data_IF_526482626208
#
_entry.id   IF_526482626208
#
_cell.length_a   1.000
_cell.length_b   1.000
_cell.length_c   1.000
_cell.angle_alpha   90.00
_cell.angle_beta   90.00
_cell.angle_gamma   90.00
#
_symmetry.space_group_name_H-M   'P 1'
#
loop_
_entity.id
_entity.type
_entity.pdbx_description
1 polymer ?
#
# COMPACT_ATOMS: atom_id res chain seq x y z
N UNK A 1 -11.37 4.10 10.56
CA UNK A 1 -12.93 4.85 10.50
C UNK A 1 -12.78 6.12 10.59
N UNK A 2 -13.58 6.25 9.80
CA UNK A 2 -14.11 7.83 9.95
C UNK A 2 -15.42 8.22 10.86
N UNK A 3 -14.85 9.53 11.32
CA UNK A 3 -15.64 10.39 12.65
C UNK A 3 -15.93 11.73 12.66
N UNK A 4 -17.14 12.11 12.67
CA UNK A 4 -16.96 13.70 12.83
C UNK A 4 -16.91 13.70 14.83
N UNK A 5 -15.82 14.75 14.59
CA UNK A 5 -16.28 15.92 15.65
C UNK A 5 -17.41 16.90 16.16
N UNK A 6 -17.67 17.21 17.22
CA UNK A 6 -18.48 18.33 17.48
C UNK A 6 -18.31 19.54 16.26
N UNK A 7 -17.56 19.94 15.84
CA UNK A 7 -16.93 21.31 15.03
C UNK A 7 -17.15 20.72 14.05
N UNK A 8 -17.80 19.87 13.38
CA UNK A 8 -17.87 19.51 12.15
C UNK A 8 -16.81 18.75 11.37
N UNK A 9 -15.81 18.70 12.12
CA UNK A 9 -14.34 18.38 11.53
C UNK A 9 -14.43 17.03 11.11
N UNK A 10 -13.79 16.43 10.07
CA UNK A 10 -13.86 15.27 9.63
C UNK A 10 -12.47 14.12 9.63
N UNK A 11 -12.54 13.19 10.93
CA UNK A 11 -11.04 13.01 10.91
C UNK A 11 -11.00 11.29 10.37
N UNK A 12 -9.99 10.68 10.18
CA UNK A 12 -9.82 9.57 9.46
C UNK A 12 -8.94 8.73 11.16
N UNK A 13 -9.32 7.80 11.42
CA UNK A 13 -8.23 6.84 12.44
C UNK A 13 -8.10 5.63 11.98
N UNK A 14 -7.04 4.97 11.41
CA UNK A 14 -6.38 3.47 10.80
C UNK A 14 -5.43 3.50 11.51
N UNK A 15 -5.45 1.74 11.09
CA UNK A 15 -4.02 0.90 12.05
C UNK A 15 -3.21 1.21 10.88
N UNK A 16 -1.88 1.55 10.63
CA UNK A 16 -0.70 1.41 9.60
C UNK A 16 -0.12 -0.06 9.42
N UNK A 17 -0.14 -0.58 8.66
CA UNK A 17 0.21 -1.56 8.09
C UNK A 17 2.15 -1.91 7.84
N UNK A 18 2.78 -1.15 7.68
CA UNK A 18 3.86 -0.87 7.20
C UNK A 18 5.05 0.31 8.49
N UNK A 19 5.89 -0.41 8.96
CA UNK A 19 6.60 0.48 9.93
C UNK A 19 7.04 2.41 9.02
N UNK A 20 7.04 2.29 7.64
CA UNK A 20 7.75 3.27 7.09
C UNK A 20 6.93 4.16 6.59
N UNK A 21 7.35 5.31 6.22
CA UNK A 21 5.95 6.68 6.28
C UNK A 21 5.49 6.13 4.79
N UNK A 22 4.49 5.78 4.15
CA UNK A 22 4.38 5.89 2.58
C UNK A 22 4.48 7.54 2.12
N UNK A 23 5.10 7.90 1.49
CA UNK A 23 5.33 8.86 0.56
C UNK A 23 4.93 8.24 -0.36
N UNK A 24 3.30 9.04 -0.80
CA UNK A 24 2.63 8.32 -2.27
C UNK A 24 2.88 9.13 -3.17
N UNK A 25 3.97 8.81 -4.08
CA UNK A 25 4.37 9.83 -4.98
C UNK A 25 3.37 9.20 -6.40
N UNK A 26 2.88 10.32 -6.70
CA UNK A 26 1.68 9.84 -7.82
C UNK A 26 2.38 9.31 -9.28
N UNK A 27 2.17 8.13 -9.27
CA UNK A 27 2.19 7.01 -10.79
C UNK A 27 1.85 7.97 -12.03
N UNK A 28 2.64 8.27 -12.86
CA UNK A 28 2.12 8.61 -14.25
C UNK A 28 0.98 7.45 -15.07
N UNK A 29 0.18 7.58 -15.46
CA UNK A 29 -0.61 6.45 -16.13
C UNK A 29 -0.25 6.38 -17.61
N UNK A 30 0.78 5.58 -18.16
CA UNK A 30 1.42 5.26 -19.27
C UNK A 30 1.49 3.70 -19.88
N UNK A 31 0.17 3.02 -20.11
CA UNK A 31 1.05 1.85 -20.51
C UNK A 31 1.18 1.85 -21.98
N UNK A 32 2.51 1.14 -22.65
CA UNK A 32 2.76 1.17 -23.44
C UNK A 32 2.31 0.54 -24.13
N UNK A 33 0.83 -0.29 -24.70
CA UNK A 33 0.49 -1.32 -25.31
C UNK A 33 -0.80 -1.25 -26.58
N UNK A 34 -0.72 0.04 -26.76
CA UNK A 34 -1.34 0.01 -27.82
C UNK A 34 -1.44 -0.33 -29.07
N UNK A 35 0.21 -0.83 -29.85
CA UNK A 35 0.56 -1.12 -30.84
C UNK A 35 0.28 -2.67 -31.02
N UNK A 36 -0.10 -2.84 -30.37
CA UNK A 36 -0.06 -4.53 -30.80
C UNK A 36 -0.83 -5.55 -31.55
N UNK A 37 -1.76 -5.00 -32.10
CA UNK A 37 -3.03 -4.92 -32.63
C UNK A 37 -3.06 -6.00 -34.31
N UNK A 38 -1.92 -5.69 -34.73
CA UNK A 38 -1.69 -5.38 -36.25
C UNK A 38 -0.80 -6.69 -36.67
N UNK A 39 -0.51 -7.52 -35.92
CA UNK A 39 0.79 -8.38 -36.26
C UNK A 39 0.53 -9.96 -36.93
N UNK A 40 -0.65 -10.11 -37.13
CA UNK A 40 -1.61 -11.50 -37.67
C UNK A 40 -1.21 -12.09 -38.61
N UNK A 41 -1.74 -11.47 -40.04
CA UNK A 41 -2.78 -11.90 -40.81
C UNK A 41 -1.86 -12.19 -41.77
N UNK A 42 -0.68 -11.68 -42.38
CA UNK A 42 0.52 -12.92 -43.22
C UNK A 42 2.04 -13.33 -43.25
N UNK A 43 2.97 -14.35 -43.47
CA UNK A 43 3.65 -15.03 -43.23
C UNK A 43 5.21 -14.13 -42.70
N UNK A 44 4.78 -12.79 -43.73
CA UNK A 44 6.12 -11.90 -43.24
C UNK A 44 5.97 -11.36 -41.27
N UNK A 45 4.62 -10.67 -41.90
CA UNK A 45 4.50 -10.56 -40.37
C UNK A 45 4.66 -11.42 -39.14
N UNK A 46 4.31 -12.72 -39.42
CA UNK A 46 5.16 -14.37 -38.58
C UNK A 46 6.86 -14.26 -38.29
N UNK A 47 7.18 -13.56 -39.62
CA UNK A 47 8.99 -13.66 -39.57
C UNK A 47 9.12 -12.69 -38.50
N UNK A 48 8.82 -11.53 -38.95
CA UNK A 48 9.54 -9.99 -37.96
C UNK A 48 8.59 -10.11 -36.67
N UNK A 49 7.84 -10.66 -36.29
CA UNK A 49 7.12 -11.50 -34.64
C UNK A 49 7.97 -12.00 -34.19
N UNK A 50 8.81 -12.96 -34.75
CA UNK A 50 9.70 -14.11 -34.34
C UNK A 50 11.23 -13.41 -34.24
N UNK A 51 11.55 -12.47 -35.27
CA UNK A 51 12.55 -11.44 -34.80
C UNK A 51 12.85 -10.92 -33.92
N UNK A 52 11.95 -9.96 -33.78
CA UNK A 52 11.26 -9.27 -32.72
C UNK A 52 11.75 -10.08 -31.04
N UNK A 53 10.80 -10.70 -30.85
CA UNK A 53 10.20 -11.73 -30.09
C UNK A 53 11.96 -12.33 -29.86
N UNK A 54 13.11 -12.87 -30.63
CA UNK A 54 14.51 -13.07 -30.39
C UNK A 54 15.32 -11.88 -29.75
N UNK A 55 14.74 -10.89 -30.01
CA UNK A 55 15.37 -9.65 -30.20
C UNK A 55 15.16 -9.05 -28.50
N UNK A 56 13.68 -9.22 -28.08
CA UNK A 56 13.11 -9.22 -26.77
C UNK A 56 13.58 -10.34 -26.08
N UNK A 57 13.99 -11.29 -25.86
CA UNK A 57 14.04 -12.93 -25.53
C UNK A 57 15.23 -12.30 -23.90
N UNK A 58 16.15 -10.99 -23.79
CA UNK A 58 17.31 -11.02 -23.09
C UNK A 58 16.12 -10.08 -21.87
N UNK A 59 15.03 -9.07 -22.52
CA UNK A 59 14.01 -8.82 -21.63
C UNK A 59 12.64 -9.34 -20.82
N UNK A 60 12.50 -10.49 -21.77
CA UNK A 60 11.08 -10.98 -21.50
C UNK A 60 11.94 -11.59 -20.07
N UNK A 61 13.18 -12.67 -20.24
CA UNK A 61 13.77 -13.42 -19.55
C UNK A 61 14.03 -12.65 -18.15
N UNK A 62 14.91 -11.48 -18.00
CA UNK A 62 14.77 -10.68 -16.86
C UNK A 62 13.12 -10.03 -16.44
N UNK A 63 12.36 -9.69 -17.38
CA UNK A 63 10.89 -9.87 -16.87
C UNK A 63 10.31 -11.11 -16.22
N UNK A 64 10.44 -12.14 -16.46
CA UNK A 64 10.19 -13.20 -15.45
C UNK A 64 11.29 -13.63 -14.51
N UNK A 65 12.31 -12.87 -14.27
CA UNK A 65 12.98 -13.27 -12.78
C UNK A 65 12.74 -12.27 -11.86
N UNK A 66 12.56 -11.05 -12.36
CA UNK A 66 11.39 -9.85 -11.52
C UNK A 66 10.46 -10.42 -11.02
N UNK A 67 9.20 -10.82 -11.77
CA UNK A 67 8.28 -11.15 -11.98
C UNK A 67 8.28 -12.28 -10.48
N UNK A 68 9.43 -13.06 -10.80
CA UNK A 68 9.48 -14.36 -9.86
C UNK A 68 10.04 -13.86 -8.32
N UNK A 69 11.07 -12.92 -8.59
CA UNK A 69 11.20 -12.03 -7.16
C UNK A 69 9.87 -11.46 -6.62
N UNK A 70 9.10 -10.66 -7.57
CA UNK A 70 8.07 -10.03 -6.58
C UNK A 70 6.62 -11.17 -6.30
N UNK A 71 7.21 -12.35 -6.73
CA UNK A 71 6.00 -13.73 -6.56
C UNK A 71 6.77 -13.73 -5.34
N UNK A 72 7.98 -14.30 -4.91
CA UNK A 72 8.67 -14.40 -3.61
C UNK A 72 8.06 -13.64 -2.68
N UNK A 73 8.44 -12.57 -2.87
CA UNK A 73 8.25 -11.55 -1.98
C UNK A 73 6.90 -11.40 -1.53
N UNK A 74 5.72 -11.68 -2.33
CA UNK A 74 4.23 -11.43 -2.13
C UNK A 74 4.23 -12.74 -1.01
N UNK A 75 4.75 -13.89 -1.41
CA UNK A 75 4.64 -14.96 -0.92
C UNK A 75 5.08 -15.16 1.03
N UNK A 76 6.63 -14.23 0.71
CA UNK A 76 7.29 -13.78 2.15
C UNK A 76 6.01 -12.82 2.96
N UNK A 77 5.08 -11.92 2.49
CA UNK A 77 4.67 -11.01 3.27
C UNK A 77 3.62 -11.68 4.54
N UNK A 78 2.59 -12.72 4.34
CA UNK A 78 1.74 -13.18 5.01
C UNK A 78 2.53 -14.21 5.95
N UNK A 79 3.82 -14.43 5.98
CA UNK A 79 4.93 -14.91 6.80
C UNK A 79 5.43 -14.15 7.66
N UNK A 80 6.09 -13.15 7.04
CA UNK A 80 6.13 -11.66 7.71
C UNK A 80 5.39 -10.75 8.50
N UNK A 81 3.83 -10.77 8.54
CA UNK A 81 3.24 -10.68 9.11
C UNK A 81 2.45 -11.23 10.12
N UNK A 82 2.85 -13.10 10.22
CA UNK A 82 2.76 -13.73 11.29
C UNK A 82 3.70 -14.21 12.11
N UNK A 83 5.24 -13.76 11.56
CA UNK A 83 6.20 -13.26 12.31
C UNK A 83 6.16 -12.12 12.88
N UNK A 84 5.60 -11.25 12.80
CA UNK A 84 5.46 -9.79 13.45
C UNK A 84 4.68 -9.96 14.54
N UNK A 85 3.44 -10.94 14.36
CA UNK A 85 2.50 -11.13 15.57
C UNK A 85 2.97 -12.04 16.39
N UNK A 86 3.53 -12.91 16.38
CA UNK A 86 4.52 -13.75 16.97
C UNK A 86 5.44 -13.33 17.69
N UNK A 87 6.10 -12.31 16.79
CA UNK A 87 7.25 -11.57 17.82
C UNK A 87 6.91 -10.54 18.80
N UNK A 88 5.32 -9.95 19.19
CA UNK A 88 4.58 -9.12 19.82
C UNK A 88 5.00 -7.56 19.09
N UNK A 89 5.42 -7.60 17.99
CA UNK A 89 5.39 -5.99 17.34
C UNK A 89 4.56 -5.81 17.19
N UNK A 90 4.25 -4.25 18.00
CA UNK A 90 3.37 -3.08 18.45
C UNK A 90 2.92 -2.47 16.68
N UNK A 91 1.94 -2.69 16.59
CA UNK A 91 0.85 -1.83 15.55
C UNK A 91 0.62 -0.14 15.59
N UNK A 92 1.22 0.74 14.70
CA UNK A 92 0.91 2.10 15.46
C UNK A 92 -0.76 1.93 15.21
N UNK A 93 -0.92 3.41 15.61
CA UNK A 93 -2.05 3.82 14.86
C UNK A 93 -2.21 5.20 14.62
N UNK A 94 -3.47 5.71 13.83
CA UNK A 94 -2.63 7.35 13.41
C UNK A 94 -4.03 7.74 13.36
N UNK A 95 -4.34 8.63 14.01
CA UNK A 95 -5.60 9.65 13.56
C UNK A 95 -4.88 11.19 12.67
N UNK A 96 -5.47 11.04 11.46
CA UNK A 96 -5.87 11.67 10.60
C UNK A 96 -6.62 12.89 10.74
N UNK A 97 -6.49 14.25 10.22
CA UNK A 97 -7.29 15.41 10.16
C UNK A 97 -7.92 15.72 8.28
N UNK A 98 -8.69 15.49 7.59
CA UNK A 98 -8.31 15.33 6.11
C UNK A 98 -7.40 14.54 6.00
N UNK A 99 -6.03 15.43 5.15
CA UNK A 99 -4.99 14.85 4.35
C UNK A 99 -3.92 14.46 5.15
N UNK A 100 -3.67 15.26 6.76
CA UNK A 100 -2.83 15.40 7.56
C UNK A 100 -2.75 15.20 8.54
N UNK A 101 -1.67 14.48 8.73
CA UNK A 101 -1.72 13.06 10.01
C UNK A 101 -1.30 13.79 11.87
N UNK A 102 -2.03 13.93 12.17
CA UNK A 102 -2.32 15.04 13.62
C UNK A 102 -1.61 14.13 14.83
N UNK A 103 -1.88 12.74 14.53
CA UNK A 103 -1.19 11.84 15.66
C UNK A 103 -0.65 10.87 15.64
N UNK A 104 -0.04 10.03 16.17
CA UNK A 104 0.53 8.21 15.90
C UNK A 104 0.39 7.83 17.41
N UNK A 105 0.24 6.75 17.43
CA UNK A 105 1.28 5.81 18.40
C UNK A 105 0.94 4.77 18.52
N UNK A 106 1.93 3.65 19.28
CA UNK A 106 2.27 2.45 19.17
C UNK A 106 0.97 1.87 19.74
N UNK A 107 0.10 0.93 19.54
CA UNK A 107 -0.61 -0.43 20.05
C UNK A 107 -0.06 -1.68 20.25
N UNK A 108 -0.34 -1.91 20.94
CA UNK A 108 0.10 -3.59 21.13
C UNK A 108 -0.31 -4.50 20.02
N UNK A 109 -1.28 -5.42 20.37
CA UNK A 109 -1.77 -6.71 19.82
C UNK A 109 -2.58 -6.12 18.59
N UNK A 110 -3.03 -7.42 18.14
CA UNK A 110 -4.52 -6.89 16.72
C UNK A 110 -5.52 -6.61 17.60
N UNK A 111 -5.93 -7.30 18.42
CA UNK A 111 -7.06 -6.95 19.11
C UNK A 111 -6.85 -5.68 19.79
N UNK A 112 -5.97 -5.14 20.72
CA UNK A 112 -5.72 -3.98 21.64
C UNK A 112 -6.37 -2.84 20.43
N UNK A 113 -5.02 -2.83 19.69
CA UNK A 113 -5.32 -2.38 18.40
C UNK A 113 -6.95 -1.56 17.73
N UNK A 114 -7.53 -2.67 17.83
CA UNK A 114 -8.90 -2.30 17.30
C UNK A 114 -9.61 -1.29 18.74
N UNK A 115 -9.38 -2.09 19.55
CA UNK A 115 -10.00 -1.23 21.18
C UNK A 115 -9.69 -0.24 20.92
N UNK A 116 -7.88 0.41 20.45
CA UNK A 116 -7.66 2.14 21.37
C UNK A 116 -7.80 2.18 19.58
N UNK A 117 -8.12 1.88 18.78
CA UNK A 117 -9.24 2.99 17.47
C UNK A 117 -10.15 3.21 17.62
N UNK A 118 -11.24 2.41 18.37
CA UNK A 118 -12.61 2.58 18.77
C UNK A 118 -12.44 3.76 20.13
N UNK A 119 -11.75 3.70 21.31
CA UNK A 119 -11.36 4.52 22.03
C UNK A 119 -10.83 5.80 21.68
N UNK A 120 -10.28 6.47 20.67
CA UNK A 120 -9.83 7.18 19.90
C UNK A 120 -10.57 7.85 19.19
N UNK A 121 -11.53 7.13 18.17
CA UNK A 121 -12.56 7.52 17.48
C UNK A 121 -13.65 7.96 18.21
N UNK A 122 -14.03 7.61 19.72
CA UNK A 122 -15.49 7.90 20.90
C UNK A 122 -14.21 9.11 20.98
N UNK A 123 -13.54 9.27 21.81
CA UNK A 123 -12.85 10.51 22.21
C UNK A 123 -13.15 11.63 21.43
N UNK A 124 -12.52 11.71 19.80
CA UNK A 124 -12.99 12.75 19.12
C UNK A 124 -14.56 12.80 18.73
N UNK A 125 -14.99 12.12 18.70
CA UNK A 125 -16.64 12.26 18.62
C UNK A 125 -17.35 13.22 19.56
N UNK A 126 -16.49 12.99 20.98
CA UNK A 126 -16.32 13.81 22.69
C UNK A 126 -16.25 15.04 22.45
N UNK A 127 -15.44 15.55 21.11
CA UNK A 127 -15.00 16.94 21.53
C UNK A 127 -13.08 16.83 22.14
N UNK A 128 -12.93 15.01 22.46
CA UNK A 128 -11.50 15.45 22.90
C UNK A 128 -10.90 14.39 22.01
N UNK A 129 -9.95 15.51 21.01
CA UNK A 129 -8.89 15.12 20.02
C UNK A 129 -7.59 14.76 21.00
N UNK A 130 -7.30 13.86 20.01
CA UNK A 130 -5.50 13.27 20.73
C UNK A 130 -4.56 14.83 20.49
N UNK A 131 -3.45 14.61 21.11
CA UNK A 131 -2.85 15.91 21.29
C UNK A 131 -1.88 15.59 20.17
N UNK A 132 -1.63 16.71 19.42
CA UNK A 132 -0.45 16.59 18.40
C UNK A 132 1.03 16.07 18.41
N UNK A 133 1.01 15.02 17.93
CA UNK A 133 2.26 14.73 18.21
C UNK A 133 3.25 14.45 16.77
N UNK A 134 2.26 14.83 15.65
CA UNK A 134 3.80 15.14 14.35
C UNK A 134 3.80 16.08 14.23
N UNK A 135 4.92 17.34 13.91
CA UNK A 135 5.75 18.28 13.65
C UNK A 135 5.65 18.41 11.77
N UNK A 136 5.35 18.95 11.22
CA UNK A 136 5.90 19.10 9.84
C UNK A 136 7.18 19.13 9.23
#
# INVERSE_FOLDING_TARGET
MKVRDPDGRTWRVTRRWVPWRRRLRELPDAGPLDGLNGLGDDPVSAIIAIVLLVLALPLVILALFVALELLLLLLLIPFAALARVAFGAHWTIEARRGFTIWWDAPSGGWRESGEQIRAVARAIHEGQPPPRTVED
#
